data_IF_175073977400
#
_entry.id   IF_175073977400
#
_cell.length_a   1.000
_cell.length_b   1.000
_cell.length_c   1.000
_cell.angle_alpha   90.00
_cell.angle_beta   90.00
_cell.angle_gamma   90.00
#
_symmetry.space_group_name_H-M   'P 1'
#
loop_
_entity.id
_entity.type
_entity.pdbx_description
1 polymer ?
#
# COMPACT_ATOMS: atom_id res chain seq x y z
N UNK A 1 7.82 -17.17 5.57
CA UNK A 1 8.16 -15.76 5.66
C UNK A 1 8.02 -15.19 6.92
N UNK A 2 9.59 -14.77 7.63
CA UNK A 2 9.53 -14.69 8.95
C UNK A 2 9.82 -12.86 9.13
N UNK A 3 9.81 -11.93 7.97
CA UNK A 3 10.19 -10.64 8.13
C UNK A 3 9.53 -9.64 8.97
N UNK A 4 9.67 -8.66 9.76
CA UNK A 4 8.80 -7.89 10.68
C UNK A 4 8.43 -6.82 9.59
N UNK A 5 7.23 -6.37 10.03
CA UNK A 5 6.91 -5.44 9.62
C UNK A 5 7.38 -3.60 9.07
N UNK A 6 8.09 -3.17 8.59
CA UNK A 6 8.61 -1.97 8.39
C UNK A 6 8.04 -0.97 9.68
N UNK A 7 8.50 -0.35 10.05
CA UNK A 7 8.28 0.55 11.57
C UNK A 7 6.94 1.46 10.37
N UNK A 8 5.94 1.33 11.17
CA UNK A 8 4.51 2.24 10.72
C UNK A 8 3.83 1.83 9.99
N UNK A 9 4.28 0.67 8.62
CA UNK A 9 3.80 -0.11 7.83
C UNK A 9 2.14 -0.48 8.68
N UNK A 10 2.27 -1.30 9.95
CA UNK A 10 0.85 -1.97 10.53
C UNK A 10 0.36 -1.01 10.60
N UNK A 11 0.72 0.31 11.73
CA UNK A 11 -0.47 1.53 11.20
C UNK A 11 -0.67 2.40 10.16
N UNK A 12 0.14 2.11 9.19
CA UNK A 12 -0.21 3.38 8.22
C UNK A 12 -1.25 2.76 7.43
N UNK A 13 -1.01 1.30 7.30
CA UNK A 13 -2.54 0.07 6.70
C UNK A 13 -3.67 0.69 7.74
N UNK A 14 -3.94 0.38 8.44
CA UNK A 14 -4.96 0.62 9.64
C UNK A 14 -5.65 2.08 9.21
N UNK A 15 -4.54 3.06 9.31
CA UNK A 15 -4.90 4.36 9.17
C UNK A 15 -5.96 4.53 7.76
N UNK A 16 -4.90 3.78 6.71
CA UNK A 16 -5.70 4.28 5.45
C UNK A 16 -6.91 3.33 5.36
N UNK A 17 -7.00 2.44 5.50
CA UNK A 17 -8.05 1.36 5.71
C UNK A 17 -8.90 2.29 6.30
N UNK A 18 -8.88 2.57 7.61
CA UNK A 18 -10.21 3.13 8.45
C UNK A 18 -10.52 4.46 7.41
N UNK A 19 -9.86 5.23 6.61
CA UNK A 19 -10.99 6.37 5.58
C UNK A 19 -11.51 5.59 4.89
N UNK A 20 -12.99 6.30 5.16
CA UNK A 20 -14.19 6.02 3.97
C UNK A 20 -13.72 6.30 2.60
N UNK A 21 -13.17 7.48 2.22
CA UNK A 21 -12.54 7.57 0.95
C UNK A 21 -11.53 6.46 0.15
N UNK A 22 -11.09 5.47 1.13
CA UNK A 22 -9.66 4.23 0.43
C UNK A 22 -10.46 3.56 0.23
N UNK A 23 -9.78 2.77 -0.70
CA UNK A 23 -10.32 1.58 -1.14
C UNK A 23 -8.84 0.78 -1.21
N UNK A 24 -7.77 0.29 -0.03
CA UNK A 24 -6.87 -0.42 0.14
C UNK A 24 -6.75 -1.91 -0.23
N UNK A 25 -5.37 -1.80 -1.01
CA UNK A 25 -5.00 -2.97 -1.12
C UNK A 25 -3.86 -3.41 -1.08
N UNK A 26 -3.37 -4.86 -0.43
CA UNK A 26 -2.01 -5.05 -0.92
C UNK A 26 -1.44 -5.46 -1.99
N UNK A 27 -0.64 -5.04 -2.81
CA UNK A 27 -0.18 -5.58 -3.92
C UNK A 27 1.80 -5.91 -3.55
N UNK A 28 1.76 -7.44 -4.24
CA UNK A 28 2.79 -7.76 -3.77
C UNK A 28 3.52 -8.43 -5.33
N UNK A 29 4.68 -8.41 -5.58
CA UNK A 29 5.01 -9.38 -6.40
C UNK A 29 5.68 -10.85 -6.07
N UNK A 30 5.35 -12.10 -6.35
CA UNK A 30 5.63 -13.87 -5.59
C UNK A 30 7.07 -13.53 -6.66
N UNK A 31 8.12 -14.76 -5.43
CA UNK A 31 9.20 -15.01 -6.24
C UNK A 31 8.41 -16.42 -6.96
N UNK A 32 8.69 -16.26 -8.57
CA UNK A 32 8.46 -17.53 -9.25
C UNK A 32 9.68 -18.41 -9.07
N UNK A 33 10.49 -19.08 -8.21
CA UNK A 33 11.21 -19.86 -7.90
C UNK A 33 11.17 -20.52 -6.85
N UNK A 34 10.44 -19.78 -5.96
CA UNK A 34 9.91 -20.30 -4.56
C UNK A 34 8.20 -20.79 -4.67
N UNK A 35 8.07 -21.85 -4.38
CA UNK A 35 6.82 -22.17 -4.88
C UNK A 35 5.95 -21.97 -3.81
N UNK A 36 6.19 -22.02 -2.73
CA UNK A 36 5.55 -21.72 -1.50
C UNK A 36 5.42 -19.92 -1.16
N UNK A 37 6.15 -19.08 -1.97
CA UNK A 37 5.81 -18.09 -1.78
C UNK A 37 4.80 -17.27 -1.81
N UNK A 38 3.18 -17.97 -2.59
CA UNK A 38 2.01 -17.17 -2.51
C UNK A 38 1.56 -17.62 -1.11
N UNK A 39 1.69 -18.81 -0.34
CA UNK A 39 0.89 -19.02 0.80
C UNK A 39 1.58 -18.30 1.99
N UNK A 40 3.16 -18.17 1.81
CA UNK A 40 3.69 -17.63 2.67
C UNK A 40 3.37 -16.10 3.02
N UNK A 41 3.13 -15.04 1.86
CA UNK A 41 2.80 -14.13 1.82
C UNK A 41 1.13 -13.91 2.17
N UNK A 42 0.23 -14.52 1.88
CA UNK A 42 -0.64 -14.91 2.35
C UNK A 42 -0.99 -14.84 3.95
N UNK A 43 0.06 -15.92 4.41
CA UNK A 43 0.21 -15.71 6.07
C UNK A 43 0.52 -14.75 6.59
N UNK A 44 1.81 -14.43 6.36
CA UNK A 44 2.09 -13.07 6.37
C UNK A 44 1.32 -11.51 6.92
N UNK A 45 0.87 -11.35 5.58
CA UNK A 45 -0.24 -10.40 5.98
C UNK A 45 -1.57 -10.85 6.40
N UNK A 46 -2.25 -12.35 6.67
CA UNK A 46 -2.82 -12.50 7.83
C UNK A 46 -2.39 -12.54 9.60
N UNK A 47 -1.22 -12.49 9.51
CA UNK A 47 -0.27 -12.63 11.10
C UNK A 47 -0.38 -10.98 11.19
N UNK A 48 -0.03 -10.17 10.34
CA UNK A 48 0.30 -8.83 11.15
C UNK A 48 -0.45 -8.05 10.27
N UNK A 49 -1.57 -7.85 9.46
CA UNK A 49 -2.43 -6.96 8.96
C UNK A 49 -3.96 -7.20 9.15
N UNK A 50 -4.46 -8.96 9.76
CA UNK A 50 -5.42 -9.42 10.15
C UNK A 50 -5.87 -10.21 8.86
N UNK A 51 -7.29 -11.38 9.15
CA UNK A 51 -7.99 -11.76 7.99
C UNK A 51 -8.41 -10.83 6.95
N UNK A 52 -9.18 -9.90 7.14
CA UNK A 52 -9.69 -8.94 6.71
C UNK A 52 -8.45 -7.80 5.68
N UNK A 53 -7.61 -8.31 5.72
CA UNK A 53 -6.84 -7.23 5.20
C UNK A 53 -6.29 -8.36 3.82
N UNK A 54 -6.23 -9.72 4.16
CA UNK A 54 -6.18 -11.39 3.36
C UNK A 54 -6.77 -11.06 2.04
N UNK A 55 -7.93 -10.58 2.43
CA UNK A 55 -9.13 -10.20 1.29
C UNK A 55 -8.83 -9.65 0.20
N UNK A 56 -8.30 -8.77 0.47
CA UNK A 56 -7.55 -7.65 -0.24
C UNK A 56 -5.85 -7.74 -1.08
N UNK A 57 -5.50 -8.66 -0.86
CA UNK A 57 -4.18 -9.51 -0.97
C UNK A 57 -4.22 -9.56 -2.23
N UNK A 58 -3.26 -8.65 -3.47
CA UNK A 58 -3.13 -9.10 -4.58
C UNK A 58 -2.00 -10.04 -4.84
N UNK A 59 -1.19 -10.75 -5.61
CA UNK A 59 -0.11 -11.70 -5.78
C UNK A 59 -0.17 -11.09 -7.01
N UNK A 60 0.71 -10.40 -7.69
CA UNK A 60 1.22 -10.33 -9.01
C UNK A 60 2.45 -10.30 -9.31
N UNK A 61 2.57 -11.01 -11.17
CA UNK A 61 4.35 -10.73 -11.32
C UNK A 61 4.41 -9.50 -12.16
N UNK A 62 3.34 -8.69 -12.33
CA UNK A 62 3.41 -7.76 -13.12
C UNK A 62 2.56 -6.33 -12.34
N UNK A 63 3.00 -5.43 -11.57
CA UNK A 63 2.44 -4.43 -10.89
C UNK A 63 1.45 -3.32 -11.46
N UNK A 64 1.98 -3.34 -13.08
CA UNK A 64 1.47 -2.65 -13.93
C UNK A 64 -0.13 -2.66 -14.52
N UNK A 65 0.24 -4.19 -14.30
CA UNK A 65 -1.42 -4.79 -14.66
C UNK A 65 -2.80 -4.54 -13.79
N UNK A 66 -2.17 -3.90 -12.45
CA UNK A 66 -3.22 -3.62 -12.06
C UNK A 66 -3.68 -2.09 -11.85
N UNK A 67 -4.61 -1.74 -11.48
CA UNK A 67 -5.47 -0.51 -11.04
C UNK A 67 -5.32 0.26 -10.14
N UNK A 68 -4.94 1.64 -10.09
CA UNK A 68 -5.18 2.35 -9.01
C UNK A 68 -4.73 3.54 -9.06
N UNK A 69 -4.99 4.53 -8.14
CA UNK A 69 -4.59 6.15 -8.07
C UNK A 69 -3.63 5.95 -7.55
N UNK A 70 -2.93 5.37 -6.56
CA UNK A 70 -1.55 5.05 -6.11
C UNK A 70 -1.03 4.16 -5.86
N UNK A 71 0.13 4.07 -5.75
CA UNK A 71 0.87 2.47 -5.64
C UNK A 71 2.06 3.02 -4.78
N UNK A 72 2.45 2.77 -3.52
CA UNK A 72 2.98 3.06 -2.53
C UNK A 72 4.21 1.79 -2.78
N UNK A 73 4.94 1.68 -3.14
CA UNK A 73 6.55 0.89 -3.25
C UNK A 73 7.65 1.23 -3.08
N UNK A 74 9.13 0.59 -2.87
CA UNK A 74 10.20 0.64 -2.73
C UNK A 74 10.77 0.71 -3.53
N UNK A 75 10.23 0.45 -4.75
CA UNK A 75 10.79 0.19 -6.05
C UNK A 75 9.77 0.99 -7.36
N UNK A 76 10.44 1.06 -8.05
CA UNK A 76 9.68 1.87 -9.36
C UNK A 76 9.86 1.09 -10.37
N UNK A 77 10.45 0.04 -10.49
CA UNK A 77 10.36 -0.83 -11.78
C UNK A 77 11.21 -2.07 -11.67
N UNK A 78 11.24 -3.12 -12.64
CA UNK A 78 11.64 -4.26 -12.45
C UNK A 78 10.36 -5.29 -12.07
N UNK A 79 9.40 -5.05 -11.78
CA UNK A 79 7.86 -5.77 -11.26
C UNK A 79 6.73 -4.83 -12.24
N UNK A 80 7.01 -4.51 -13.28
CA UNK A 80 6.42 -3.99 -13.87
C UNK A 80 5.41 -2.46 -13.26
N UNK A 81 6.14 -2.02 -12.52
CA UNK A 81 5.65 -0.48 -11.54
C UNK A 81 5.96 0.31 -12.86
N UNK A 82 6.27 0.42 -13.58
CA UNK A 82 6.44 1.64 -14.54
C UNK A 82 5.46 1.51 -15.29
N UNK A 83 4.78 0.86 -15.67
CA UNK A 83 3.26 0.89 -16.76
C UNK A 83 2.13 1.06 -15.41
N UNK A 84 2.58 1.40 -13.96
CA UNK A 84 0.95 1.28 -13.58
C UNK A 84 1.03 2.88 -14.22
N UNK A 85 -0.52 3.22 -13.82
CA UNK A 85 -1.19 4.41 -14.52
C UNK A 85 -1.24 5.60 -13.04
N UNK A 86 -1.63 4.91 -12.34
CA UNK A 86 -1.68 5.90 -11.39
C UNK A 86 -0.34 6.63 -10.77
N UNK A 87 -0.51 7.66 -9.68
CA UNK A 87 0.95 8.04 -9.40
C UNK A 87 1.61 7.10 -8.46
N UNK A 88 2.44 7.55 -8.20
CA UNK A 88 3.69 6.18 -7.60
C UNK A 88 4.35 6.82 -6.53
N UNK A 89 4.11 6.66 -5.54
CA UNK A 89 5.06 7.14 -3.90
C UNK A 89 5.81 6.22 -4.15
N UNK A 90 7.37 6.74 -4.51
CA UNK A 90 8.40 5.85 -3.91
C UNK A 90 8.93 6.02 -2.65
N UNK A 91 8.86 4.76 -2.21
CA UNK A 91 8.40 4.54 -0.02
C UNK A 91 10.59 4.31 -0.07
N UNK A 92 11.17 5.29 0.51
CA UNK A 92 12.81 4.97 1.58
C UNK A 92 13.25 5.91 -0.10
N UNK A 93 12.39 6.85 -1.10
CA UNK A 93 12.95 8.24 -1.56
C UNK A 93 13.46 9.11 -0.81
N UNK A 94 14.11 9.94 -0.71
CA UNK A 94 13.88 11.52 -0.07
C UNK A 94 12.63 12.28 -0.02
N UNK A 95 11.98 11.86 -0.81
CA UNK A 95 10.60 12.63 -0.83
C UNK A 95 9.92 11.65 0.00
N UNK A 96 9.52 10.30 0.09
CA UNK A 96 8.55 9.66 1.34
C UNK A 96 9.97 8.56 1.79
N UNK A 97 10.48 9.00 2.91
CA UNK A 97 11.23 8.03 3.47
C UNK A 97 11.01 7.33 4.35
N UNK A 98 9.87 7.58 4.83
CA UNK A 98 9.23 6.69 6.13
C UNK A 98 7.79 6.70 5.58
N UNK A 99 6.89 5.81 6.43
CA UNK A 99 5.52 5.79 6.76
C UNK A 99 4.86 7.16 7.32
N UNK A 100 5.61 7.91 7.85
CA UNK A 100 5.15 9.49 8.60
C UNK A 100 4.70 9.95 7.55
N UNK A 101 5.82 10.31 5.98
CA UNK A 101 5.55 11.21 5.10
C UNK A 101 4.30 10.71 4.01
N UNK A 102 4.50 9.40 3.84
CA UNK A 102 3.44 8.81 3.02
C UNK A 102 1.80 9.19 3.56
N UNK A 103 1.84 9.22 4.99
CA UNK A 103 0.72 9.40 5.27
C UNK A 103 0.70 11.14 5.42
N UNK A 104 1.31 12.34 5.54
CA UNK A 104 1.23 13.24 5.50
C UNK A 104 0.99 13.67 4.09
N UNK A 105 1.05 12.94 3.14
CA UNK A 105 1.29 13.35 1.62
C UNK A 105 -0.48 12.85 1.71
N UNK A 106 -1.41 11.70 1.92
CA UNK A 106 -2.25 11.36 2.02
C UNK A 106 -3.49 12.62 3.03
N UNK A 107 -3.05 12.45 4.18
CA UNK A 107 -3.62 13.92 4.70
C UNK A 107 -3.48 15.30 4.35
N UNK A 108 -2.53 15.92 4.03
CA UNK A 108 -2.41 16.71 2.97
C UNK A 108 -3.09 17.24 1.70
N UNK A 109 -3.38 16.42 1.15
CA UNK A 109 -4.05 16.01 -0.09
C UNK A 109 -5.41 16.14 -0.25
N UNK A 110 -5.87 15.40 1.01
CA UNK A 110 -7.18 15.45 1.07
C UNK A 110 -8.05 15.99 2.00
N UNK A 111 -7.05 16.64 3.09
CA UNK A 111 -7.66 17.33 3.59
C UNK A 111 -8.06 18.38 3.13
N UNK A 112 -7.24 19.09 2.15
CA UNK A 112 -7.33 19.94 1.03
C UNK A 112 -8.74 19.87 0.45
N UNK A 113 -8.88 18.71 -0.43
CA UNK A 113 -9.96 18.42 -1.27
C UNK A 113 -11.46 18.74 0.06
N UNK A 114 -11.25 17.74 1.48
CA UNK A 114 -12.04 18.42 1.67
C UNK A 114 -12.90 19.20 2.58
N UNK A 115 -11.53 20.20 3.10
CA UNK A 115 -11.80 21.55 3.27
C UNK A 115 -12.79 22.62 2.46
N UNK A 116 -12.54 22.08 1.17
CA UNK A 116 -13.36 23.00 0.37
C UNK A 116 -14.81 22.62 -0.06
N UNK A 117 -15.06 21.38 0.66
CA UNK A 117 -16.74 20.69 0.85
C UNK A 117 -16.97 20.74 1.45
N UNK A 118 -16.11 21.35 2.62
CA UNK A 118 -16.53 21.56 4.29
C UNK A 118 -17.03 20.25 4.97
N UNK A 119 -16.08 19.00 4.87
CA UNK A 119 -16.64 17.98 4.98
C UNK A 119 -16.03 17.85 6.66
N UNK A 120 -16.72 17.33 7.40
CA UNK A 120 -16.88 17.66 8.31
C UNK A 120 -15.78 16.59 9.01
N UNK A 121 -15.61 15.78 9.33
CA UNK A 121 -15.60 14.97 10.18
C UNK A 121 -15.05 13.79 9.78
N UNK A 122 -14.65 13.43 10.04
CA UNK A 122 -14.42 12.29 10.11
C UNK A 122 -13.00 12.19 10.46
N UNK A 123 -12.50 11.74 10.13
CA UNK A 123 -11.62 11.81 10.31
C UNK A 123 -11.04 12.08 11.17
#
# INVERSE_FOLDING_TARGET
MSLSPVKGAVESFQWLTSQPSFDVYILTAPSVRNPHCYSEKRTWVEEHLGLQAAYKLIISPNKGLNRGDFLIDDKISGKGQEAFEGEILHFGSSEYPDWISVIDFFKSKYSLMLSMDEIPIHN
#
